data_IF_400338665602
#
_entry.id   IF_400338665602
#
_cell.length_a   1.000
_cell.length_b   1.000
_cell.length_c   1.000
_cell.angle_alpha   90.00
_cell.angle_beta   90.00
_cell.angle_gamma   90.00
#
_symmetry.space_group_name_H-M   'P 1'
#
loop_
_entity.id
_entity.type
_entity.pdbx_description
1 polymer ?
#
# COMPACT_ATOMS: atom_id res chain seq x y z
N UNK A 1 -10.41 -13.26 15.95
CA UNK A 1 -9.35 -13.33 15.11
C UNK A 1 -8.29 -12.39 14.97
N UNK A 2 -7.28 -12.37 14.68
CA UNK A 2 -5.87 -11.52 15.04
C UNK A 2 -6.41 -9.73 14.00
N UNK A 3 -6.72 -9.94 12.94
CA UNK A 3 -6.99 -8.83 11.82
C UNK A 3 -8.59 -8.66 12.63
N UNK A 4 -9.52 -9.40 13.09
CA UNK A 4 -10.75 -8.82 13.42
C UNK A 4 -10.53 -8.02 14.45
N UNK A 5 -9.78 -8.16 15.37
CA UNK A 5 -9.06 -7.72 16.42
C UNK A 5 -8.65 -6.41 16.65
N UNK A 6 -7.90 -6.25 15.28
CA UNK A 6 -6.92 -5.33 14.96
C UNK A 6 -8.42 -4.08 14.30
N UNK A 7 -9.21 -5.06 13.20
CA UNK A 7 -10.23 -3.77 12.60
C UNK A 7 -11.35 -3.38 14.06
N UNK A 8 -11.62 -4.10 14.75
CA UNK A 8 -12.51 -3.98 15.30
C UNK A 8 -11.77 -2.50 17.00
N UNK A 9 -10.56 -3.04 16.91
CA UNK A 9 -9.69 -2.02 17.68
C UNK A 9 -9.89 -0.09 17.31
N UNK A 10 -10.54 0.01 16.18
CA UNK A 10 -10.42 1.43 15.13
C UNK A 10 -12.44 1.32 15.42
N UNK A 11 -12.98 0.75 15.94
CA UNK A 11 -14.04 0.85 16.24
C UNK A 11 -14.56 2.36 17.79
N UNK A 12 -15.14 2.96 16.64
CA UNK A 12 -15.72 4.43 17.60
C UNK A 12 -14.46 5.62 17.31
N UNK A 13 -13.70 5.54 16.37
CA UNK A 13 -12.31 5.95 16.79
C UNK A 13 -12.63 7.20 14.94
N UNK A 14 -12.19 8.05 14.63
CA UNK A 14 -11.93 8.67 13.62
C UNK A 14 -11.97 7.76 12.14
N UNK A 15 -10.58 6.51 12.67
CA UNK A 15 -10.52 5.96 11.73
C UNK A 15 -11.40 4.54 11.35
N UNK A 16 -12.34 4.61 12.22
CA UNK A 16 -13.17 3.57 11.88
C UNK A 16 -13.34 2.89 10.26
N UNK A 17 -13.88 4.16 9.89
CA UNK A 17 -14.18 3.89 7.92
C UNK A 17 -13.21 3.78 7.29
N UNK A 18 -11.77 4.21 7.42
CA UNK A 18 -10.18 3.40 7.48
C UNK A 18 -10.28 1.99 6.91
N UNK A 19 -10.19 1.49 8.28
CA UNK A 19 -9.83 -0.03 9.26
C UNK A 19 -11.03 -1.06 8.44
N UNK A 20 -12.40 -0.49 8.39
CA UNK A 20 -13.94 -1.44 7.59
C UNK A 20 -13.18 -2.09 6.27
N UNK A 21 -13.68 -2.93 6.53
CA UNK A 21 -13.55 -4.02 5.59
C UNK A 21 -11.95 -4.29 4.61
N UNK A 22 -11.31 -4.09 5.73
CA UNK A 22 -9.47 -3.86 5.31
C UNK A 22 -8.97 -5.38 5.21
N UNK A 23 -9.11 -6.23 5.78
CA UNK A 23 -8.70 -7.38 5.96
C UNK A 23 -9.77 -8.90 5.82
N UNK A 24 -10.83 -8.45 5.08
CA UNK A 24 -11.93 -9.22 4.29
C UNK A 24 -11.14 -10.14 3.19
N UNK A 25 -10.16 -10.09 2.56
CA UNK A 25 -9.73 -10.84 1.79
C UNK A 25 -8.43 -11.74 2.28
N UNK A 26 -8.40 -11.52 3.94
CA UNK A 26 -7.03 -12.16 4.52
C UNK A 26 -7.76 -13.64 4.86
N UNK A 27 -7.57 -14.56 4.16
CA UNK A 27 -8.31 -15.88 4.83
C UNK A 27 -6.71 -16.55 5.41
N UNK A 28 -6.57 -16.75 6.92
CA UNK A 28 -5.55 -17.63 7.61
C UNK A 28 -5.94 -18.94 7.54
N UNK A 29 -7.03 -19.55 7.48
CA UNK A 29 -7.54 -20.71 7.40
C UNK A 29 -7.34 -21.23 5.90
N UNK A 30 -6.81 -20.79 4.90
CA UNK A 30 -6.21 -21.15 3.47
C UNK A 30 -5.55 -22.67 3.61
N UNK A 31 -5.99 -23.73 2.80
CA UNK A 31 -5.17 -24.32 2.53
C UNK A 31 -3.82 -23.89 1.83
N UNK A 32 -4.10 -23.48 1.18
CA UNK A 32 -2.43 -22.65 0.95
C UNK A 32 -1.51 -22.36 2.01
N UNK A 33 -2.14 -22.24 3.26
CA UNK A 33 -1.14 -21.73 4.23
C UNK A 33 -0.32 -22.83 4.41
N UNK A 34 -1.14 -24.49 4.39
CA UNK A 34 -0.66 -25.75 4.67
C UNK A 34 -2.46 -26.29 5.22
N UNK A 35 -1.97 -27.86 5.22
CA UNK A 35 -2.84 -28.86 5.00
C UNK A 35 -3.31 -29.11 6.34
N UNK A 36 -2.78 -28.45 7.64
CA UNK A 36 -3.26 -28.66 9.55
C UNK A 36 -2.87 -27.28 10.12
N UNK A 37 -4.04 -27.29 11.15
CA UNK A 37 -3.53 -26.06 11.30
C UNK A 37 -2.40 -25.64 12.47
N UNK A 38 -1.44 -26.74 12.93
CA UNK A 38 -0.13 -26.64 12.83
C UNK A 38 0.42 -26.26 12.25
N UNK A 39 0.71 -26.63 10.60
CA UNK A 39 1.58 -26.29 9.69
C UNK A 39 1.27 -24.36 9.42
N UNK A 40 -0.32 -24.16 9.38
CA UNK A 40 -0.26 -22.63 9.13
C UNK A 40 -0.08 -21.80 9.94
N UNK A 41 -0.14 -22.18 11.45
CA UNK A 41 0.23 -21.56 12.39
C UNK A 41 1.92 -21.01 11.90
N UNK A 42 2.59 -22.26 11.89
CA UNK A 42 4.23 -22.41 11.56
C UNK A 42 4.75 -21.56 10.43
N UNK A 43 3.88 -21.07 9.53
CA UNK A 43 4.08 -20.35 8.44
C UNK A 43 3.63 -18.73 8.87
N UNK A 44 2.22 -18.54 9.72
CA UNK A 44 2.18 -17.31 9.90
C UNK A 44 3.08 -16.82 11.06
N UNK A 45 3.43 -17.84 11.89
CA UNK A 45 4.47 -17.08 13.14
C UNK A 45 6.08 -16.55 12.52
N UNK A 46 6.47 -17.66 11.15
CA UNK A 46 7.38 -17.23 10.33
C UNK A 46 7.28 -16.11 9.55
N UNK A 47 6.12 -15.92 9.47
CA UNK A 47 5.94 -14.62 8.34
C UNK A 47 6.10 -13.09 9.87
N UNK A 48 5.22 -13.23 10.08
CA UNK A 48 5.19 -12.36 12.01
C UNK A 48 6.78 -11.97 12.54
N UNK A 49 7.35 -12.83 12.55
CA UNK A 49 9.14 -12.57 13.22
C UNK A 49 9.88 -12.31 12.06
N UNK A 50 9.45 -12.66 10.69
CA UNK A 50 9.96 -11.99 9.59
C UNK A 50 10.17 -10.52 9.50
N UNK A 51 8.82 -10.28 10.02
CA UNK A 51 8.57 -8.63 9.55
C UNK A 51 8.87 -8.23 10.76
N UNK A 52 8.89 -8.60 12.13
CA UNK A 52 9.73 -8.25 13.36
C UNK A 52 11.08 -7.92 13.86
N UNK A 53 11.75 -8.90 12.68
CA UNK A 53 13.03 -8.99 12.52
C UNK A 53 13.37 -7.54 11.46
N UNK A 54 12.60 -7.32 10.54
CA UNK A 54 13.59 -6.05 10.00
C UNK A 54 13.71 -4.58 11.13
N UNK A 55 14.57 -4.47 10.30
CA UNK A 55 15.31 -3.18 11.52
C UNK A 55 14.95 -1.92 10.78
N UNK A 56 13.46 -1.55 10.81
CA UNK A 56 12.83 -0.84 10.40
C UNK A 56 13.08 0.49 11.37
N UNK A 57 13.93 0.21 12.42
CA UNK A 57 14.86 1.55 13.34
C UNK A 57 13.49 1.83 14.16
N UNK A 58 13.71 2.99 14.91
CA UNK A 58 12.49 3.58 15.46
C UNK A 58 11.45 4.21 14.82
N UNK A 59 10.03 3.72 14.89
CA UNK A 59 9.06 3.48 14.55
C UNK A 59 8.51 5.36 14.56
N UNK A 60 8.90 5.81 15.52
CA UNK A 60 8.95 7.88 15.88
C UNK A 60 9.70 8.35 15.14
N UNK A 61 10.70 7.68 15.12
CA UNK A 61 12.05 9.00 14.21
C UNK A 61 11.85 8.17 12.72
N UNK A 62 11.77 7.22 12.38
CA UNK A 62 11.42 6.56 10.92
C UNK A 62 10.39 7.23 10.35
N UNK A 63 10.29 8.61 10.05
CA UNK A 63 9.38 9.46 9.20
C UNK A 63 9.08 8.47 8.43
N UNK A 64 7.92 7.72 7.89
CA UNK A 64 6.99 7.47 6.87
C UNK A 64 7.78 6.63 5.76
N UNK A 65 8.91 7.13 5.20
CA UNK A 65 9.53 6.49 4.17
C UNK A 65 10.11 5.77 4.08
N UNK A 66 10.38 4.98 5.42
CA UNK A 66 11.08 3.80 5.26
C UNK A 66 10.25 2.29 4.79
N UNK A 67 8.90 2.63 5.55
CA UNK A 67 7.75 1.99 5.59
C UNK A 67 7.22 1.60 3.74
N UNK A 68 7.05 3.22 3.39
CA UNK A 68 6.76 3.55 2.35
C UNK A 68 7.56 2.85 1.13
N UNK A 69 9.01 3.52 0.84
CA UNK A 69 9.57 2.31 0.04
C UNK A 69 9.54 0.64 0.08
N UNK A 70 9.86 0.48 1.19
CA UNK A 70 9.65 -1.20 1.83
C UNK A 70 8.37 -1.82 0.99
N UNK A 71 7.43 -0.90 1.40
CA UNK A 71 5.68 -1.19 0.56
C UNK A 71 6.00 -0.71 -1.24
N UNK A 72 6.66 0.03 -1.75
CA UNK A 72 6.89 0.07 -3.23
C UNK A 72 7.50 -1.10 -3.51
N UNK A 73 8.78 -1.43 -2.89
CA UNK A 73 9.47 -2.26 -3.39
C UNK A 73 8.87 -3.76 -3.28
N UNK A 74 8.02 -3.93 -2.67
CA UNK A 74 7.07 -5.55 -2.38
C UNK A 74 5.75 -5.70 -3.31
N UNK A 75 5.78 -4.55 -3.73
CA UNK A 75 4.28 -4.18 -4.60
C UNK A 75 5.38 -3.78 -6.16
N UNK A 76 6.88 -3.77 -6.29
CA UNK A 76 7.31 -3.94 -7.65
C UNK A 76 7.68 -5.71 -7.51
N UNK A 77 8.01 -6.07 -6.46
CA UNK A 77 8.35 -7.69 -7.10
C UNK A 77 7.44 -8.32 -7.10
N UNK A 78 5.69 -8.12 -6.71
CA UNK A 78 4.75 -8.88 -6.63
C UNK A 78 4.69 -8.67 -8.14
N UNK A 79 4.28 -7.18 -8.84
CA UNK A 79 4.38 -6.86 -9.81
C UNK A 79 5.07 -7.97 -11.20
N UNK A 80 6.29 -8.19 -11.17
CA UNK A 80 7.40 -8.48 -11.30
C UNK A 80 7.55 -9.95 -11.58
N UNK A 81 6.87 -10.75 -10.23
CA UNK A 81 6.40 -12.25 -9.93
C UNK A 81 4.83 -12.84 -10.78
N UNK A 82 4.53 -11.67 -11.38
CA UNK A 82 2.80 -12.03 -11.68
C UNK A 82 2.82 -11.74 -13.18
N UNK A 83 3.73 -11.75 -14.29
CA UNK A 83 3.47 -11.61 -15.33
C UNK A 83 2.63 -10.55 -16.21
N UNK A 84 2.11 -10.86 -17.19
CA UNK A 84 1.37 -9.58 -17.77
C UNK A 84 0.28 -8.93 -17.23
N UNK A 85 0.09 -9.80 -16.26
CA UNK A 85 -1.15 -9.00 -15.50
C UNK A 85 -0.74 -7.79 -14.50
N UNK A 86 0.52 -7.64 -14.02
CA UNK A 86 1.44 -6.44 -13.20
C UNK A 86 1.26 -5.61 -13.59
N UNK A 87 1.16 -4.63 -14.97
CA UNK A 87 0.99 -3.77 -15.84
C UNK A 87 -0.22 -2.77 -15.50
N UNK A 88 -1.58 -3.59 -15.22
CA UNK A 88 -2.77 -2.73 -14.56
C UNK A 88 -2.63 -2.44 -13.39
N UNK A 89 -1.51 -2.93 -12.60
CA UNK A 89 -1.80 -2.89 -10.87
C UNK A 89 -0.46 -1.48 -10.43
N UNK A 90 0.60 -1.91 -11.24
CA UNK A 90 2.05 -1.17 -10.52
C UNK A 90 2.59 -0.33 -12.08
N UNK A 91 2.61 1.06 -12.05
CA UNK A 91 3.38 1.85 -12.68
C UNK A 91 4.92 1.96 -12.04
N UNK A 92 5.94 1.31 -12.57
CA UNK A 92 7.30 1.53 -11.92
C UNK A 92 7.85 2.94 -11.62
N UNK A 93 8.28 3.24 -10.43
CA UNK A 93 8.72 4.47 -9.89
C UNK A 93 9.43 4.96 -10.96
N UNK A 94 10.09 4.64 -12.16
CA UNK A 94 10.80 6.36 -12.58
C UNK A 94 9.68 6.51 -13.75
N UNK A 95 8.63 5.85 -14.34
CA UNK A 95 7.81 6.30 -14.95
C UNK A 95 6.72 7.15 -13.96
N UNK A 96 6.50 6.89 -12.71
CA UNK A 96 5.67 7.56 -12.51
C UNK A 96 6.39 8.77 -11.76
N UNK A 97 7.74 8.56 -11.43
CA UNK A 97 8.72 9.93 -11.26
C UNK A 97 8.60 11.28 -12.81
N UNK A 98 9.04 10.49 -13.72
CA UNK A 98 8.87 11.06 -14.79
C UNK A 98 7.31 11.44 -15.68
N UNK A 99 6.38 11.00 -15.41
CA UNK A 99 4.74 11.23 -15.34
C UNK A 99 4.32 12.78 -14.72
N UNK A 100 4.63 12.39 -13.17
CA UNK A 100 3.99 13.46 -12.32
C UNK A 100 5.33 14.84 -12.57
N UNK A 101 6.58 14.71 -12.87
CA UNK A 101 7.35 15.87 -13.46
C UNK A 101 6.97 16.46 -14.53
N UNK A 102 6.03 15.92 -15.47
CA UNK A 102 5.58 16.28 -16.61
C UNK A 102 4.26 17.29 -16.92
N UNK A 103 3.90 16.51 -16.07
CA UNK A 103 2.09 17.46 -15.25
C UNK A 103 2.64 18.66 -14.61
N UNK A 104 3.28 18.80 -13.54
CA UNK A 104 3.66 19.57 -13.05
C UNK A 104 4.69 20.48 -13.38
N UNK A 105 5.14 20.14 -14.67
CA UNK A 105 6.11 21.14 -15.47
C UNK A 105 5.53 22.61 -15.19
N UNK A 106 6.54 23.44 -14.43
CA UNK A 106 6.72 24.90 -14.54
C UNK A 106 5.18 25.31 -13.71
N UNK A 107 4.27 24.73 -12.62
CA UNK A 107 3.25 25.08 -11.59
C UNK A 107 4.54 25.03 -10.23
N UNK A 108 4.14 25.87 -9.53
CA UNK A 108 4.62 25.68 -7.65
C UNK A 108 3.55 25.30 -6.86
N UNK A 109 2.39 24.79 -7.70
CA UNK A 109 1.00 24.56 -6.55
C UNK A 109 -0.02 23.65 -7.51
N UNK A 110 -1.07 23.09 -7.30
CA UNK A 110 -1.79 21.84 -7.79
C UNK A 110 -3.02 22.27 -7.29
N UNK A 111 -4.55 21.94 -7.98
CA UNK A 111 -5.95 22.08 -7.40
C UNK A 111 -5.64 20.77 -6.59
N UNK A 112 -5.66 19.71 -7.38
CA UNK A 112 -5.66 18.37 -7.31
C UNK A 112 -5.22 17.10 -8.02
N UNK A 113 -4.73 16.08 -7.67
CA UNK A 113 -4.12 15.24 -7.91
C UNK A 113 -5.63 14.23 -8.43
N UNK A 114 -5.38 13.42 -9.73
CA UNK A 114 -6.55 12.39 -10.23
C UNK A 114 -5.93 11.70 -11.02
N UNK A 115 -5.90 10.04 -10.48
CA UNK A 115 -5.89 8.99 -11.36
C UNK A 115 -7.18 7.96 -11.31
N UNK A 116 -7.85 7.99 -12.64
CA UNK A 116 -8.33 7.21 -12.78
C UNK A 116 -8.36 5.77 -12.68
N UNK A 117 -7.10 5.44 -13.21
CA UNK A 117 -6.84 4.07 -12.78
C UNK A 117 -5.57 3.67 -11.93
N UNK A 118 -6.05 4.01 -10.67
CA UNK A 118 -4.57 4.16 -9.74
C UNK A 118 -3.93 2.78 -9.25
N UNK A 119 -4.91 1.91 -9.80
CA UNK A 119 -4.12 0.29 -9.28
C UNK A 119 -3.97 0.74 -8.20
N UNK A 120 -2.46 0.07 -7.43
CA UNK A 120 -1.99 0.17 -5.92
C UNK A 120 -1.63 1.68 -5.52
N UNK A 121 -2.16 3.01 -6.16
CA UNK A 121 -1.92 3.78 -5.82
C UNK A 121 -0.61 4.38 -5.90
N UNK A 122 0.69 3.88 -6.35
CA UNK A 122 1.53 4.00 -6.34
C UNK A 122 2.30 5.45 -7.08
N UNK A 123 1.56 5.94 -8.10
CA UNK A 123 1.29 7.20 -9.06
C UNK A 123 1.02 8.23 -8.25
N UNK A 124 0.21 8.37 -6.85
CA UNK A 124 -0.54 9.39 -6.38
C UNK A 124 0.62 9.62 -5.33
N UNK A 125 1.07 8.22 -5.12
CA UNK A 125 2.05 8.47 -3.33
C UNK A 125 3.59 9.21 -4.18
N UNK A 126 3.25 8.71 -5.56
CA UNK A 126 5.07 9.50 -5.72
C UNK A 126 4.43 11.11 -6.21
N UNK A 127 3.58 11.12 -6.72
CA UNK A 127 3.09 12.25 -6.69
C UNK A 127 2.52 13.37 -5.49
N UNK A 128 2.68 13.12 -4.37
CA UNK A 128 2.76 13.11 -3.35
C UNK A 128 4.23 13.70 -2.67
N UNK A 129 4.90 12.52 -2.98
CA UNK A 129 6.27 13.15 -2.69
C UNK A 129 7.20 14.01 -3.34
N UNK A 130 6.56 14.13 -4.34
CA UNK A 130 7.67 15.32 -5.73
C UNK A 130 7.04 16.34 -5.58
N UNK A 131 5.67 16.35 -5.12
CA UNK A 131 4.60 18.59 -5.16
C UNK A 131 5.32 18.57 -3.71
N UNK A 132 4.72 17.08 -2.59
CA UNK A 132 4.76 17.88 -1.59
C UNK A 132 3.42 18.11 -0.80
N UNK A 133 2.59 17.60 -0.16
CA UNK A 133 1.27 17.43 0.18
C UNK A 133 0.62 19.00 0.23
N UNK A 134 1.10 19.54 0.88
CA UNK A 134 1.28 21.11 1.42
C UNK A 134 0.77 21.82 0.12
N UNK A 135 1.23 21.34 -1.17
CA UNK A 135 1.30 21.60 -2.76
C UNK A 135 0.09 21.62 -3.24
N UNK A 136 -1.16 20.81 -2.75
CA UNK A 136 -2.11 20.12 -3.33
C UNK A 136 -3.06 20.10 -2.27
N UNK A 137 -4.27 21.62 -2.83
CA UNK A 137 -4.73 21.97 -2.32
C UNK A 137 -6.37 21.47 -1.43
N UNK A 138 -6.88 20.21 -2.73
CA UNK A 138 -7.95 19.45 -2.35
C UNK A 138 -7.54 18.22 -2.27
N UNK A 139 -6.38 17.96 -2.44
CA UNK A 139 -5.64 16.16 -2.43
C UNK A 139 -5.60 15.03 -3.42
N UNK A 140 -5.69 14.63 -3.39
CA UNK A 140 -5.07 13.31 -4.26
C UNK A 140 -6.48 12.11 -4.30
N UNK A 141 -6.68 12.21 -5.34
CA UNK A 141 -7.94 10.73 -5.39
C UNK A 141 -7.44 10.14 -6.70
N UNK A 142 -7.71 8.88 -6.44
CA UNK A 142 -7.60 7.48 -7.24
C UNK A 142 -9.01 6.82 -7.15
N UNK A 143 -9.61 6.26 -8.39
CA UNK A 143 -10.31 5.04 -8.75
C UNK A 143 -9.79 4.00 -9.07
N UNK A 144 -9.98 2.87 -8.79
CA UNK A 144 -9.73 1.32 -8.77
C UNK A 144 -11.08 0.65 -8.98
N UNK A 145 -10.90 0.25 -10.63
CA UNK A 145 -12.22 -0.51 -11.03
C UNK A 145 -12.26 -2.51 -10.19
N UNK A 146 -10.68 -2.46 -9.87
CA UNK A 146 -11.23 -4.48 -9.40
C UNK A 146 -11.01 -3.92 -7.48
N UNK A 147 -11.64 -4.19 -6.98
CA UNK A 147 -11.17 -4.06 -5.44
C UNK A 147 -10.46 -5.14 -5.28
N UNK A 148 -10.34 -6.53 -5.49
CA UNK A 148 -9.25 -7.51 -5.06
C UNK A 148 -8.30 -7.91 -6.66
N UNK A 149 -7.19 -7.84 -5.80
CA UNK A 149 -5.81 -8.50 -6.34
C UNK A 149 -4.59 -9.49 -5.91
#
# INVERSE_FOLDING_TARGET
>A
MVFQNIENSANGSESEDDFAGLFDDIDVNSNKLGATVAKRNDKLVKLLDGIGEMKLGDFRENTIDAFGDAYEYLMGMYASNAGKSGGEYYTPQEVSELLTRLAVAGKSEINKVYDPACGSGSLLLKAAKILGKEHVRQGFFGQKINLTS
#
